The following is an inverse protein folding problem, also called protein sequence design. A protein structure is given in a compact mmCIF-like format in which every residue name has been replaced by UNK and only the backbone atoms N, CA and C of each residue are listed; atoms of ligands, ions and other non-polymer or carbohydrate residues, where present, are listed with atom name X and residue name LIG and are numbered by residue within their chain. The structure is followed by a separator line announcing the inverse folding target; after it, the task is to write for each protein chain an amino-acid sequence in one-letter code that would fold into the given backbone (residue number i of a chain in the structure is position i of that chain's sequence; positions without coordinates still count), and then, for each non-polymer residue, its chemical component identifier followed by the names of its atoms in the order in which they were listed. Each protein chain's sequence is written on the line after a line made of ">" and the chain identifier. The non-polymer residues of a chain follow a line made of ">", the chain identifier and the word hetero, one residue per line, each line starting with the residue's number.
data_IF_705088022420
#
_entry.id   IF_705088022420
#
_cell.length_a   1.000
_cell.length_b   1.000
_cell.length_c   1.000
_cell.angle_alpha   90.00
_cell.angle_beta   90.00
_cell.angle_gamma   90.00
#
_symmetry.space_group_name_H-M   'P 1'
#
loop_
_entity.id
_entity.type
_entity.pdbx_description
1 polymer ?
#
# COMPACT_ATOMS: atom_id res chain seq x y z
N UNK A 1 72.24 33.46 -38.30
CA UNK A 1 71.50 32.89 -39.34
C UNK A 1 71.06 31.00 -38.60
N UNK A 2 71.95 30.01 -38.40
CA UNK A 2 71.64 29.04 -38.57
C UNK A 2 71.03 28.51 -36.95
N UNK A 3 71.14 29.52 -35.73
CA UNK A 3 70.91 29.58 -34.78
C UNK A 3 68.87 30.00 -34.41
N UNK A 4 68.72 31.23 -35.65
CA UNK A 4 67.77 31.65 -35.89
C UNK A 4 66.49 30.82 -36.59
N UNK A 5 67.37 29.90 -37.28
CA UNK A 5 66.67 29.26 -38.12
C UNK A 5 66.11 27.69 -37.34
N UNK A 6 66.86 27.54 -36.17
CA UNK A 6 66.72 26.13 -35.54
C UNK A 6 65.42 26.57 -34.22
N UNK A 7 65.72 27.89 -34.15
CA UNK A 7 64.35 28.70 -33.08
C UNK A 7 63.47 28.55 -33.44
N UNK A 8 63.39 29.15 -34.60
CA UNK A 8 61.70 29.13 -35.53
C UNK A 8 61.52 27.98 -35.22
N UNK A 9 61.98 26.85 -36.13
CA UNK A 9 61.27 25.25 -36.06
C UNK A 9 61.52 24.83 -34.41
N UNK A 10 61.88 25.11 -33.76
CA UNK A 10 61.70 24.18 -32.41
C UNK A 10 60.60 24.78 -31.79
N UNK A 11 59.90 26.10 -32.28
CA UNK A 11 58.87 27.15 -32.17
C UNK A 11 57.60 26.44 -32.55
N UNK A 12 57.97 26.46 -34.06
CA UNK A 12 56.74 25.64 -34.97
C UNK A 12 56.47 23.92 -34.86
N UNK A 13 57.23 23.62 -33.86
CA UNK A 13 57.41 21.90 -33.67
C UNK A 13 56.53 22.16 -32.24
N UNK A 14 56.46 23.11 -31.26
CA UNK A 14 55.92 23.16 -30.25
C UNK A 14 54.60 23.67 -30.63
N UNK A 15 54.66 24.67 -31.40
CA UNK A 15 53.12 25.41 -31.68
C UNK A 15 52.27 23.79 -32.52
N UNK A 16 52.60 23.16 -33.36
CA UNK A 16 52.08 21.90 -33.73
C UNK A 16 51.98 20.99 -32.26
N UNK A 17 53.07 21.06 -31.73
CA UNK A 17 52.34 19.83 -30.51
C UNK A 17 51.29 20.42 -29.75
N UNK A 18 51.12 21.65 -29.20
CA UNK A 18 49.95 22.44 -28.61
C UNK A 18 48.74 22.25 -29.54
N UNK A 19 48.98 22.40 -30.88
CA UNK A 19 47.85 22.31 -31.37
C UNK A 19 47.36 21.27 -31.68
N UNK A 20 47.80 20.41 -31.57
CA UNK A 20 47.45 18.23 -31.34
C UNK A 20 47.03 18.03 -30.14
N UNK A 21 47.65 18.73 -29.08
CA UNK A 21 46.95 18.55 -27.38
C UNK A 21 45.58 19.57 -27.46
N UNK A 22 45.71 20.34 -27.82
CA UNK A 22 43.85 21.17 -27.93
C UNK A 22 43.03 20.18 -28.56
N UNK A 23 43.57 19.65 -30.05
CA UNK A 23 42.67 19.03 -30.89
C UNK A 23 41.99 17.63 -29.71
N UNK A 24 43.28 16.93 -29.21
CA UNK A 24 42.72 15.88 -28.55
C UNK A 24 41.93 16.07 -27.12
N UNK A 25 41.74 17.47 -26.60
CA UNK A 25 41.56 17.79 -25.39
C UNK A 25 40.28 18.08 -25.88
N UNK A 26 39.96 18.43 -27.48
CA UNK A 26 38.26 19.18 -27.93
C UNK A 26 37.68 17.83 -27.88
N UNK A 27 38.15 16.64 -28.77
CA UNK A 27 37.32 15.38 -29.33
C UNK A 27 37.51 14.52 -27.61
N UNK A 28 38.31 14.71 -26.47
CA UNK A 28 37.68 14.38 -25.20
C UNK A 28 36.53 14.93 -24.65
N UNK A 29 36.05 16.14 -24.80
CA UNK A 29 35.36 16.98 -24.47
C UNK A 29 34.15 16.89 -25.29
N UNK A 30 34.19 16.97 -26.29
CA UNK A 30 33.14 16.44 -27.45
C UNK A 30 32.83 14.68 -26.64
N UNK A 31 33.73 14.20 -27.04
CA UNK A 31 33.19 12.66 -26.68
C UNK A 31 32.32 12.77 -24.81
N UNK A 32 33.03 13.38 -24.09
CA UNK A 32 32.42 13.87 -22.66
C UNK A 32 30.93 14.30 -22.66
N UNK A 33 30.79 15.44 -23.60
CA UNK A 33 29.93 15.72 -24.12
C UNK A 33 28.68 14.92 -24.68
N UNK A 34 28.97 14.27 -25.37
CA UNK A 34 28.12 12.76 -26.24
C UNK A 34 27.44 11.98 -25.05
N UNK A 35 28.64 11.02 -23.67
CA UNK A 35 28.10 10.62 -22.92
C UNK A 35 27.43 11.36 -21.76
N UNK A 36 27.64 12.04 -21.47
CA UNK A 36 26.59 13.16 -20.88
C UNK A 36 25.40 13.04 -21.13
N UNK A 37 25.28 12.94 -22.73
CA UNK A 37 23.82 13.71 -23.42
C UNK A 37 23.23 12.15 -23.49
N UNK A 38 24.06 11.09 -23.44
CA UNK A 38 23.18 9.77 -23.69
C UNK A 38 22.70 9.20 -22.09
N UNK A 39 23.66 9.48 -21.47
CA UNK A 39 23.12 9.39 -19.87
C UNK A 39 21.91 10.09 -19.35
N UNK A 40 21.43 11.33 -20.05
CA UNK A 40 20.29 12.17 -20.11
C UNK A 40 19.34 11.19 -20.62
N UNK A 41 19.78 10.88 -22.13
CA UNK A 41 18.18 10.30 -22.49
C UNK A 41 18.25 9.18 -21.70
N UNK A 42 18.71 8.54 -21.35
CA UNK A 42 18.84 7.00 -20.51
C UNK A 42 18.30 7.27 -19.24
N UNK A 43 17.87 8.34 -18.57
CA UNK A 43 17.60 9.28 -17.18
C UNK A 43 16.41 9.44 -17.43
N UNK A 44 16.56 10.12 -18.39
CA UNK A 44 15.06 10.33 -19.23
C UNK A 44 13.95 9.19 -19.14
N UNK A 45 14.55 8.51 -20.16
CA UNK A 45 13.82 6.99 -20.38
C UNK A 45 13.58 6.05 -19.10
N UNK A 46 14.40 6.05 -18.30
CA UNK A 46 13.77 5.31 -16.50
C UNK A 46 13.40 6.03 -16.19
N UNK A 47 12.92 7.51 -15.87
CA UNK A 47 12.14 8.50 -15.34
C UNK A 47 10.76 8.47 -15.96
N UNK A 48 10.46 7.97 -17.32
CA UNK A 48 9.51 7.77 -18.39
C UNK A 48 8.81 6.11 -17.60
N UNK A 49 9.40 5.79 -17.37
CA UNK A 49 9.20 3.94 -17.12
C UNK A 49 8.37 3.95 -15.69
N UNK A 50 9.10 5.03 -15.05
CA UNK A 50 8.90 4.61 -13.35
C UNK A 50 7.40 5.72 -13.28
N UNK A 51 7.62 6.62 -14.42
CA UNK A 51 6.09 7.26 -14.34
C UNK A 51 5.16 6.34 -15.02
N UNK A 52 5.06 5.57 -15.80
CA UNK A 52 4.15 5.04 -16.24
C UNK A 52 3.71 3.58 -15.06
N UNK A 53 4.82 3.13 -14.09
CA UNK A 53 4.76 2.55 -13.34
C UNK A 53 4.02 2.70 -12.34
N UNK A 54 4.20 4.24 -11.59
CA UNK A 54 3.45 5.11 -10.93
C UNK A 54 1.43 4.71 -11.20
N UNK A 55 1.76 5.04 -12.62
CA UNK A 55 0.05 5.61 -13.06
C UNK A 55 -0.23 4.14 -12.85
N UNK A 56 0.17 2.85 -12.85
CA UNK A 56 -0.46 1.87 -13.29
C UNK A 56 -0.72 1.07 -11.71
N UNK A 57 0.34 1.28 -10.89
CA UNK A 57 -0.12 0.71 -9.75
C UNK A 57 -1.41 2.16 -8.87
N UNK A 58 -1.52 2.94 -9.09
CA UNK A 58 -2.25 3.78 -8.74
C UNK A 58 -4.04 3.30 -9.45
N UNK A 59 -3.62 2.99 -10.61
CA UNK A 59 -5.18 2.49 -11.10
C UNK A 59 -5.86 1.27 -10.59
N UNK A 60 -4.38 0.37 -10.26
CA UNK A 60 -4.76 -0.93 -9.71
C UNK A 60 -5.06 -0.50 -7.90
N UNK A 61 -4.71 0.45 -7.20
CA UNK A 61 -5.27 0.69 -5.93
C UNK A 61 -6.08 1.54 -6.05
N UNK A 62 -7.18 2.31 -6.90
CA UNK A 62 -8.06 2.53 -7.31
C UNK A 62 -9.28 1.04 -7.68
N UNK A 63 -8.55 0.15 -8.20
CA UNK A 63 -9.58 -0.33 -8.66
C UNK A 63 -9.88 -1.83 -7.44
N UNK A 64 -8.78 -1.75 -6.88
CA UNK A 64 -8.93 -2.38 -5.64
C UNK A 64 -9.63 -1.80 -4.46
N UNK A 65 -9.93 -0.45 -4.02
CA UNK A 65 -10.55 0.68 -3.08
C UNK A 65 -11.79 0.19 -3.96
N UNK A 66 -12.07 0.63 -4.85
CA UNK A 66 -13.66 0.53 -5.95
C UNK A 66 -14.57 -0.85 -5.56
N UNK A 67 -13.53 -2.02 -5.92
CA UNK A 67 -13.84 -3.30 -5.22
C UNK A 67 -14.04 -3.64 -3.97
N UNK A 68 -13.57 -3.36 -3.08
CA UNK A 68 -13.73 -3.59 -1.69
C UNK A 68 -15.28 -2.48 -1.11
N UNK A 69 -14.72 -1.13 -1.60
CA UNK A 69 -16.18 -0.36 -1.18
C UNK A 69 -17.54 -1.13 -1.46
N UNK A 70 -17.22 -2.02 -2.80
CA UNK A 70 -18.78 -2.16 -3.49
C UNK A 70 -19.56 -3.63 -2.91
N UNK A 71 -18.60 -3.94 -2.22
CA UNK A 71 -18.93 -5.07 -1.51
C UNK A 71 -19.84 -4.97 -0.62
N UNK A 72 -19.85 -3.72 0.11
CA UNK A 72 -20.77 -3.26 1.28
C UNK A 72 -20.66 -4.10 2.61
N UNK A 73 -19.17 -5.06 2.50
CA UNK A 73 -18.81 -5.66 3.63
C UNK A 73 -17.79 -4.40 4.41
N UNK A 74 -17.98 -4.30 5.88
CA UNK A 74 -17.14 -4.04 6.82
C UNK A 74 -15.95 -4.33 7.10
N UNK A 75 -14.71 -4.03 6.27
CA UNK A 75 -13.52 -4.68 6.61
C UNK A 75 -12.32 -3.77 7.16
N UNK A 76 -11.43 -4.12 7.90
CA UNK A 76 -10.35 -3.64 8.72
C UNK A 76 -8.79 -4.21 8.53
N UNK A 77 -8.06 -3.90 7.73
CA UNK A 77 -6.96 -4.77 7.31
C UNK A 77 -5.92 -4.26 8.70
N UNK A 78 -4.84 -5.25 9.31
CA UNK A 78 -4.17 -4.99 10.66
C UNK A 78 -2.88 -5.21 10.16
N UNK A 79 -1.88 -4.84 10.24
CA UNK A 79 -0.47 -5.27 10.23
C UNK A 79 -0.20 -6.37 11.33
N UNK A 80 1.16 -6.80 11.32
CA UNK A 80 1.63 -7.87 12.47
C UNK A 80 1.31 -7.35 13.61
N UNK A 81 1.54 -6.32 13.85
CA UNK A 81 1.10 -5.16 15.44
C UNK A 81 -0.23 -4.62 15.49
N UNK A 82 -0.95 -4.80 14.76
CA UNK A 82 -2.20 -4.95 14.47
C UNK A 82 -2.97 -3.23 14.54
N UNK A 83 -1.84 -2.36 13.38
CA UNK A 83 -2.61 -1.16 13.03
C UNK A 83 -2.45 -1.14 11.80
N UNK A 84 -3.88 0.07 11.42
CA UNK A 84 -4.64 0.05 10.81
C UNK A 84 -3.65 -0.33 9.56
N UNK A 85 -3.72 -0.73 8.47
CA UNK A 85 -3.29 -0.23 6.82
C UNK A 85 -4.32 0.08 6.40
N UNK A 86 -5.88 -0.45 6.04
CA UNK A 86 -6.83 -0.13 5.21
C UNK A 86 -8.08 -0.32 5.77
N UNK A 87 -9.47 0.37 5.24
CA UNK A 87 -9.96 0.03 5.77
C UNK A 87 -11.27 0.54 4.76
N UNK A 88 -12.36 -0.18 4.60
CA UNK A 88 -13.10 0.17 3.89
C UNK A 88 -13.81 1.17 4.58
N UNK A 89 -15.26 2.04 3.56
CA UNK A 89 -15.65 2.78 4.07
C UNK A 89 -16.85 2.19 4.85
N UNK A 90 -17.86 1.19 4.57
CA UNK A 90 -18.62 0.67 5.41
C UNK A 90 -18.33 0.57 6.85
N UNK A 91 -16.45 -0.08 7.44
CA UNK A 91 -15.93 -0.03 8.32
C UNK A 91 -16.12 1.16 9.54
N UNK A 92 -16.29 2.30 8.80
CA UNK A 92 -16.16 3.96 9.39
C UNK A 92 -17.55 3.90 10.29
N UNK A 93 -18.75 3.00 9.97
CA UNK A 93 -19.98 2.40 10.62
C UNK A 93 -19.33 2.27 12.08
N UNK A 94 -19.00 1.24 12.17
CA UNK A 94 -18.71 0.38 13.20
C UNK A 94 -17.15 1.37 13.78
N UNK A 95 -16.29 0.89 13.71
CA UNK A 95 -14.94 2.07 13.95
C UNK A 95 -15.51 3.69 13.78
N UNK A 96 -14.93 4.40 14.45
CA UNK A 96 -14.70 6.05 14.05
C UNK A 96 -13.53 6.37 13.53
N UNK A 97 -12.89 5.26 12.73
CA UNK A 97 -12.12 5.36 11.68
C UNK A 97 -11.93 6.74 10.61
N UNK A 98 -10.95 7.42 10.41
CA UNK A 98 -10.39 8.83 9.43
C UNK A 98 -9.14 7.85 9.01
N UNK A 99 -9.14 8.93 7.79
CA UNK A 99 -7.94 7.98 6.59
C UNK A 99 -6.45 8.52 7.41
N UNK A 100 -6.81 9.48 8.15
CA UNK A 100 -5.46 9.91 9.12
C UNK A 100 -5.11 8.60 10.29
N UNK A 101 -6.43 7.91 10.01
CA UNK A 101 -5.69 6.75 11.31
C UNK A 101 -5.17 5.67 10.71
N UNK A 102 -4.79 5.74 9.52
CA UNK A 102 -3.59 4.51 8.75
C UNK A 102 -1.87 4.76 9.62
N UNK A 103 -1.84 3.39 9.98
CA UNK A 103 -0.55 3.33 10.65
C UNK A 103 -0.80 3.43 12.60
N UNK A 104 -2.27 3.31 12.96
CA UNK A 104 -2.14 3.96 14.10
C UNK A 104 -2.52 2.22 14.78
N UNK A 105 -2.73 2.16 15.92
CA UNK A 105 -3.08 0.82 16.67
C UNK A 105 -4.52 1.33 16.66
N UNK A 106 -5.17 -0.73 16.34
CA UNK A 106 -6.42 -0.66 16.69
C UNK A 106 -6.99 -0.63 17.64
N UNK A 107 -6.57 -0.70 18.92
CA UNK A 107 -6.81 -0.01 20.30
C UNK A 107 -7.04 1.12 20.51
N UNK A 108 -6.40 2.10 19.62
CA UNK A 108 -6.27 3.42 20.20
C UNK A 108 -7.63 3.95 19.04
N UNK A 109 -8.77 3.10 18.62
CA UNK A 109 -9.65 3.47 17.78
C UNK A 109 -11.03 3.16 18.57
N UNK A 110 -11.92 4.32 18.33
CA UNK A 110 -13.08 4.23 19.31
C UNK A 110 -14.23 2.96 18.39
N UNK A 111 -15.11 2.25 18.84
CA UNK A 111 -15.69 1.28 18.38
C UNK A 111 -16.91 1.01 18.89
N UNK A 112 -18.11 0.66 18.58
CA UNK A 112 -19.47 0.75 18.94
C UNK A 112 -19.37 -0.88 19.49
N UNK A 113 -18.90 -1.67 18.85
CA UNK A 113 -19.30 -3.20 19.28
C UNK A 113 -19.12 -3.42 20.56
N UNK A 114 -19.79 -4.51 21.25
CA UNK A 114 -19.51 -5.39 22.20
C UNK A 114 -18.71 -6.33 22.61
N UNK A 115 -17.42 -6.51 22.30
CA UNK A 115 -16.67 -7.20 21.62
C UNK A 115 -14.69 -7.31 22.81
N UNK A 116 -15.10 -6.90 23.77
CA UNK A 116 -13.65 -6.88 24.43
C UNK A 116 -12.79 -7.47 23.99
N UNK A 117 -12.68 -8.87 23.86
CA UNK A 117 -11.63 -10.00 23.47
C UNK A 117 -11.63 -9.73 22.16
N UNK A 118 -11.76 -8.79 21.06
CA UNK A 118 -11.57 -8.33 19.72
C UNK A 118 -10.14 -8.44 19.57
N UNK A 119 -9.17 -7.61 20.49
CA UNK A 119 -7.70 -7.90 20.44
C UNK A 119 -6.78 -8.85 20.74
N UNK A 120 -7.34 -9.58 21.89
CA UNK A 120 -6.85 -10.92 21.66
C UNK A 120 -7.48 -12.25 20.94
N UNK A 121 -8.17 -11.71 20.22
CA UNK A 121 -8.96 -13.04 19.23
C UNK A 121 -7.67 -12.54 18.23
N UNK A 122 -7.43 -11.27 17.78
CA UNK A 122 -6.71 -10.90 16.45
C UNK A 122 -5.37 -11.68 16.74
N UNK A 123 -4.71 -11.25 17.95
CA UNK A 123 -3.80 -11.91 18.32
C UNK A 123 -3.40 -13.23 18.32
N UNK A 124 -4.35 -14.01 18.52
CA UNK A 124 -4.90 -15.69 18.87
C UNK A 124 -4.70 -15.67 17.21
N UNK A 125 -5.06 -15.43 16.45
CA UNK A 125 -5.21 -15.65 14.68
C UNK A 125 -4.19 -15.42 13.94
N UNK A 126 -3.38 -14.34 15.03
CA UNK A 126 -2.01 -14.14 14.33
C UNK A 126 -1.15 -15.10 14.85
N UNK A 127 -0.71 -15.57 16.02
CA UNK A 127 -0.01 -17.03 16.63
C UNK A 127 -0.54 -18.26 16.15
N UNK A 128 -1.63 -18.39 15.92
CA UNK A 128 -1.95 -19.78 15.58
C UNK A 128 -2.52 -20.37 13.33
N UNK A 129 -2.78 -18.86 13.15
CA UNK A 129 -3.27 -19.30 12.13
C UNK A 129 -4.45 -19.76 11.32
N UNK A 130 -5.00 -19.60 12.28
CA UNK A 130 -7.03 -20.46 12.54
C UNK A 130 -7.52 -19.27 12.64
N UNK A 131 -8.60 -19.39 11.85
CA UNK A 131 -9.63 -17.69 11.68
C UNK A 131 -10.49 -18.28 12.78
N UNK A 132 -11.27 -16.87 13.55
CA UNK A 132 -12.03 -16.95 14.63
C UNK A 132 -13.35 -16.29 13.74
N UNK A 133 -14.40 -16.65 14.68
CA UNK A 133 -15.73 -16.47 13.58
C UNK A 133 -16.40 -16.43 14.84
N UNK A 134 -17.56 -15.30 15.09
CA UNK A 134 -18.23 -15.20 16.52
C UNK A 134 -19.34 -14.13 16.24
N UNK A 135 -20.60 -14.27 16.47
CA UNK A 135 -21.22 -13.64 16.56
C UNK A 135 -21.57 -12.12 17.69
N UNK A 136 -21.70 -11.39 17.40
CA UNK A 136 -21.07 -9.84 18.33
C UNK A 136 -22.42 -8.82 17.94
N UNK A 137 -22.89 -8.42 19.89
CA UNK A 137 -24.12 -7.85 19.41
C UNK A 137 -23.11 -6.03 19.60
N UNK A 138 -23.78 -5.20 18.68
CA UNK A 138 -23.22 -3.86 19.02
C UNK A 138 -24.04 -2.58 19.74
N UNK A 139 -23.65 -1.54 19.38
CA UNK A 139 -25.10 -0.51 20.06
C UNK A 139 -25.92 -0.44 18.92
N UNK A 140 -27.61 -0.36 19.88
CA UNK A 140 -28.77 -0.38 19.37
C UNK A 140 -28.87 -1.51 18.93
N UNK A 141 -28.93 -2.96 19.22
CA UNK A 141 -29.36 -3.90 18.95
C UNK A 141 -29.14 -4.55 17.66
N UNK A 142 -27.81 -3.67 17.02
CA UNK A 142 -27.57 -4.16 15.97
C UNK A 142 -26.67 -5.75 15.85
N UNK A 143 -26.33 -6.70 15.14
CA UNK A 143 -25.62 -7.68 15.33
C UNK A 143 -24.90 -7.87 13.87
N UNK A 144 -23.08 -8.26 14.18
CA UNK A 144 -22.60 -8.91 13.20
C UNK A 144 -21.64 -10.23 13.53
N UNK A 145 -21.43 -10.54 12.37
CA UNK A 145 -20.85 -11.79 12.13
C UNK A 145 -19.50 -11.41 11.91
N UNK A 146 -18.50 -11.15 13.27
CA UNK A 146 -17.42 -10.71 13.46
C UNK A 146 -16.16 -12.08 12.72
N UNK A 147 -15.62 -12.00 11.49
CA UNK A 147 -14.78 -12.94 11.19
C UNK A 147 -13.31 -12.18 11.20
N UNK A 148 -11.79 -13.02 11.51
CA UNK A 148 -11.16 -12.63 11.97
C UNK A 148 -9.86 -13.79 10.70
N UNK A 149 -9.45 -13.10 9.64
CA UNK A 149 -8.50 -13.91 9.32
C UNK A 149 -7.29 -13.65 9.09
N UNK A 150 -6.15 -14.18 9.10
CA UNK A 150 -4.61 -13.58 9.06
C UNK A 150 -4.53 -13.77 7.31
N UNK A 151 -4.10 -12.69 7.03
CA UNK A 151 -3.33 -11.96 6.14
C UNK A 151 -2.48 -12.61 5.31
N UNK A 152 -2.27 -13.04 4.29
CA UNK A 152 -1.15 -13.36 3.36
C UNK A 152 -0.31 -12.85 2.30
N UNK A 153 0.51 -12.58 2.22
CA UNK A 153 0.99 -11.94 1.12
C UNK A 153 1.05 -13.36 -0.08
N UNK A 154 1.97 -12.47 -1.37
CA UNK A 154 1.63 -13.26 -2.29
C UNK A 154 2.96 -14.20 -2.45
N UNK A 155 3.82 -14.05 -1.54
CA UNK A 155 4.68 -14.88 -0.75
C UNK A 155 4.88 -16.08 0.11
N UNK A 156 3.34 -15.86 0.34
CA UNK A 156 2.57 -16.84 1.21
C UNK A 156 3.37 -16.63 2.75
N UNK A 157 3.90 -15.05 3.20
CA UNK A 157 4.21 -15.14 4.65
C UNK A 157 3.03 -13.93 5.34
N UNK A 158 2.75 -14.54 6.78
CA UNK A 158 1.64 -13.69 7.38
C UNK A 158 2.18 -12.39 7.57
N UNK A 159 0.77 -11.63 6.82
CA UNK A 159 1.41 -10.10 6.97
C UNK A 159 0.41 -9.48 7.96
N UNK A 160 -0.28 -9.73 9.10
CA UNK A 160 -1.06 -9.00 9.67
C UNK A 160 -2.41 -9.70 9.63
N UNK A 161 -3.84 -8.94 9.92
CA UNK A 161 -4.95 -9.83 10.00
C UNK A 161 -5.91 -9.26 9.40
N UNK A 162 -7.01 -9.70 8.70
CA UNK A 162 -8.01 -8.83 7.74
C UNK A 162 -9.11 -9.34 9.05
N UNK A 163 -9.91 -8.26 9.25
CA UNK A 163 -10.98 -8.44 10.03
C UNK A 163 -12.63 -8.16 9.10
N UNK A 164 -13.60 -8.85 8.92
CA UNK A 164 -14.51 -8.38 8.14
C UNK A 164 -15.76 -8.71 9.30
N UNK A 165 -16.81 -7.77 9.02
CA UNK A 165 -17.60 -7.38 9.88
C UNK A 165 -19.06 -7.22 8.78
N UNK A 166 -20.40 -8.43 8.70
CA UNK A 166 -21.80 -8.77 8.35
C UNK A 166 -22.65 -8.70 9.13
N UNK A 167 -23.59 -7.69 8.95
CA UNK A 167 -24.50 -7.63 9.44
C UNK A 167 -25.55 -8.65 9.27
N UNK A 168 -25.84 -8.70 10.61
CA UNK A 168 -27.11 -9.60 10.27
C UNK A 168 -28.17 -9.64 11.04
N UNK A 169 -28.50 -8.13 11.72
CA UNK A 169 -29.66 -7.61 12.08
C UNK A 169 -30.81 -7.79 11.97
N UNK A 170 -30.96 -8.05 10.75
CA UNK A 170 -32.01 -8.32 9.93
C UNK A 170 -32.57 -9.82 10.16
N UNK A 171 -31.26 -10.51 10.17
CA UNK A 171 -31.76 -12.01 10.54
C UNK A 171 -32.17 -12.50 11.67
N UNK A 172 -31.43 -11.83 12.60
CA UNK A 172 -31.85 -11.96 14.28
C UNK A 172 -33.17 -11.28 14.36
N UNK A 173 -33.53 -10.22 13.56
CA UNK A 173 -35.14 -9.61 14.39
C UNK A 173 -35.92 -10.67 13.59
N UNK A 174 -35.89 -11.33 12.45
CA UNK A 174 -36.81 -12.22 11.98
C UNK A 174 -36.62 -13.72 12.51
N UNK A 175 -35.62 -14.05 12.86
CA UNK A 175 -35.46 -15.26 13.90
C UNK A 175 -36.54 -14.96 15.20
N UNK A 176 -36.39 -13.77 16.02
CA UNK A 176 -36.83 -13.36 17.01
C UNK A 176 -38.61 -13.97 16.86
N UNK A 177 -38.63 -12.27 15.95
CA UNK A 177 -40.44 -12.51 15.30
C UNK A 177 -41.12 -14.09 15.26
N UNK A 178 -40.48 -14.85 14.37
CA UNK A 178 -40.85 -16.71 14.13
C UNK A 178 -40.79 -16.88 15.39
N UNK A 179 -39.67 -16.94 16.72
CA UNK A 179 -39.60 -17.65 17.57
C UNK A 179 -40.88 -17.05 18.58
N UNK A 180 -41.35 -15.67 18.25
CA UNK A 180 -41.85 -15.55 19.03
C UNK A 180 -43.58 -15.39 18.94
N UNK A 181 -43.52 -16.27 17.52
CA UNK A 181 -45.27 -16.44 16.72
C UNK A 181 -45.56 -17.41 17.29
N UNK A 182 -44.64 -18.69 17.26
CA UNK A 182 -44.31 -19.99 17.11
C UNK A 182 -44.92 -20.36 18.70
N UNK A 183 -44.18 -19.53 19.66
CA UNK A 183 -44.56 -19.47 21.26
C UNK A 183 -46.13 -18.45 21.33
N UNK A 184 -46.50 -18.21 21.00
CA UNK A 184 -47.93 -17.63 20.81
C UNK A 184 -49.25 -17.85 19.98
N UNK A 185 -48.88 -19.43 19.54
CA UNK A 185 -49.70 -20.17 18.64
C UNK A 185 -50.62 -21.07 20.10
N UNK A 186 -52.33 -20.66 19.25
CA UNK A 186 -53.52 -20.96 20.10
C UNK A 186 -53.49 -21.99 20.80
N UNK A 187 -53.09 -22.05 22.54
CA UNK A 187 -53.56 -23.12 23.09
C UNK A 187 -53.78 -22.24 24.51
N UNK A 188 -55.05 -21.63 24.34
CA UNK A 188 -55.71 -21.31 25.79
C UNK A 188 -57.34 -21.37 25.55
#
# INVERSE_FOLDING_TARGET
>A
MQTSHEELKSTNEELQSTNEELQSTNEELTTSKEEMQSLNEELQMVNAELQLKVDELSATSSDMKNLMDSTDIATVFLDNALHVRRFTSQATHIFKLIPGDVGRPLSDIVHDLDYPDLLDDAQEVLRTLVFSEKQVPGRDADWYIVRIMPYRTLENVIDGVVITFIDISEAKRLEAELRAARAGGPGS
#
